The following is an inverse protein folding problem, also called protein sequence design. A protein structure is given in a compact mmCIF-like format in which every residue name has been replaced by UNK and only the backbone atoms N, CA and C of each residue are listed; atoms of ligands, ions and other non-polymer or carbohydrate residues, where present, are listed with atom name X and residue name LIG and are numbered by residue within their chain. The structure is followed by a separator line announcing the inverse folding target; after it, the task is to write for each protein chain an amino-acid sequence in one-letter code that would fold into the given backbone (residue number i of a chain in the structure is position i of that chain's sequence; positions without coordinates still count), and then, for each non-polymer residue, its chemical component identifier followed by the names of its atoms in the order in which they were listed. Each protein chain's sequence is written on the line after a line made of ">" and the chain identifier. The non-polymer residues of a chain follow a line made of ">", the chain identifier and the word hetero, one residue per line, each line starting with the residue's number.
data_IF_614821915845
#
_entry.id   IF_614821915845
#
_cell.length_a   1.000
_cell.length_b   1.000
_cell.length_c   1.000
_cell.angle_alpha   90.00
_cell.angle_beta   90.00
_cell.angle_gamma   90.00
#
_symmetry.space_group_name_H-M   'P 1'
#
loop_
_entity.id
_entity.type
_entity.pdbx_description
1 polymer ?
#
# COMPACT_ATOMS: atom_id res chain seq x y z
N UNK A 1 -23.87 39.16 -29.46
CA UNK A 1 -22.92 38.31 -28.45
C UNK A 1 -23.12 38.14 -26.83
N UNK A 2 -23.48 39.08 -26.65
CA UNK A 2 -24.03 39.03 -24.61
C UNK A 2 -25.57 38.33 -24.16
N UNK A 3 -26.18 38.48 -24.51
CA UNK A 3 -27.44 37.60 -24.56
C UNK A 3 -27.16 35.76 -24.01
N UNK A 4 -26.17 35.28 -24.92
CA UNK A 4 -25.73 33.93 -25.02
C UNK A 4 -24.45 33.93 -23.71
N UNK A 5 -24.03 35.24 -22.84
CA UNK A 5 -23.38 35.06 -22.12
C UNK A 5 -24.71 35.16 -20.69
N UNK A 6 -25.46 36.10 -21.08
CA UNK A 6 -26.14 36.32 -19.48
C UNK A 6 -27.17 34.69 -19.28
N UNK A 7 -27.72 34.07 -20.54
CA UNK A 7 -28.08 33.09 -20.60
C UNK A 7 -26.99 31.72 -20.00
N UNK A 8 -25.76 32.34 -19.93
CA UNK A 8 -24.79 30.92 -19.14
C UNK A 8 -24.55 30.97 -17.65
N UNK A 9 -24.75 32.62 -17.42
CA UNK A 9 -24.35 33.12 -15.82
C UNK A 9 -26.09 32.55 -15.10
N UNK A 10 -26.71 33.01 -15.64
CA UNK A 10 -28.20 32.25 -15.22
C UNK A 10 -28.24 30.87 -15.19
N UNK A 11 -27.49 30.05 -16.34
CA UNK A 11 -27.14 28.71 -16.14
C UNK A 11 -26.51 28.02 -15.31
N UNK A 12 -25.50 29.18 -14.69
CA UNK A 12 -24.61 28.76 -13.68
C UNK A 12 -25.07 28.53 -12.44
N UNK A 13 -25.66 30.09 -12.21
CA UNK A 13 -26.10 30.39 -10.80
C UNK A 13 -27.22 29.69 -10.09
N UNK A 14 -27.99 28.94 -11.55
CA UNK A 14 -28.77 27.31 -10.98
C UNK A 14 -28.61 26.51 -10.34
N UNK A 15 -27.15 26.53 -11.55
CA UNK A 15 -26.55 24.79 -10.82
C UNK A 15 -25.83 25.31 -9.42
N UNK A 16 -24.85 26.08 -9.02
CA UNK A 16 -24.76 26.34 -8.15
C UNK A 16 -25.58 26.49 -6.96
N UNK A 17 -26.61 26.94 -6.82
CA UNK A 17 -28.09 26.92 -6.24
C UNK A 17 -28.71 25.45 -6.20
N UNK A 18 -28.43 24.71 -6.67
CA UNK A 18 -29.12 23.50 -6.72
C UNK A 18 -27.71 22.43 -6.17
N UNK A 19 -26.53 22.73 -6.35
CA UNK A 19 -24.97 22.04 -5.45
C UNK A 19 -24.95 22.77 -3.93
N UNK A 20 -25.97 23.35 -3.73
CA UNK A 20 -25.77 24.27 -2.20
C UNK A 20 -26.88 23.44 -1.73
N UNK A 21 -28.16 23.12 -2.35
CA UNK A 21 -29.24 22.53 -1.87
C UNK A 21 -29.50 20.68 -1.55
N UNK A 22 -28.21 20.22 -3.03
CA UNK A 22 -27.86 18.94 -3.34
C UNK A 22 -26.39 18.22 -2.91
N UNK A 23 -25.96 19.33 -1.56
CA UNK A 23 -24.24 18.76 -1.23
C UNK A 23 -23.99 16.97 -2.38
N UNK A 24 -22.88 17.44 -2.96
CA UNK A 24 -22.76 16.38 -3.77
C UNK A 24 -21.89 15.41 -2.51
N UNK A 25 -22.83 14.28 -2.28
CA UNK A 25 -22.87 12.98 -1.30
C UNK A 25 -21.10 12.45 -1.38
N UNK A 26 -20.54 12.66 -2.05
CA UNK A 26 -19.70 12.05 -2.50
C UNK A 26 -18.34 13.04 -2.78
N UNK A 27 -17.43 13.00 -2.00
CA UNK A 27 -16.00 13.73 -2.10
C UNK A 27 -15.83 13.36 -3.62
N UNK A 28 -15.47 14.30 -4.61
CA UNK A 28 -14.90 14.11 -5.44
C UNK A 28 -13.49 13.61 -5.40
N UNK A 29 -13.62 12.32 -5.80
CA UNK A 29 -12.02 11.79 -6.07
C UNK A 29 -11.74 12.08 -7.83
N UNK A 30 -10.10 12.41 -7.23
CA UNK A 30 -10.16 12.75 -9.00
C UNK A 30 -9.55 11.45 -8.98
N UNK A 31 -9.92 10.99 -10.47
CA UNK A 31 -9.66 9.90 -10.94
C UNK A 31 -8.33 9.62 -11.48
N UNK A 32 -7.26 9.07 -11.50
CA UNK A 32 -6.47 8.88 -12.03
C UNK A 32 -5.96 8.83 -13.51
N UNK A 33 -6.80 7.85 -13.43
CA UNK A 33 -7.31 7.34 -15.23
C UNK A 33 -7.93 8.49 -15.83
N UNK A 34 -7.19 8.88 -17.19
CA UNK A 34 -7.81 9.89 -18.04
C UNK A 34 -9.26 9.32 -18.55
N UNK A 35 -10.40 9.68 -19.16
CA UNK A 35 -11.18 9.32 -19.60
C UNK A 35 -11.87 8.33 -20.28
N UNK A 36 -10.60 8.31 -21.42
CA UNK A 36 -9.87 6.60 -22.09
C UNK A 36 -9.26 5.67 -21.89
N UNK A 37 -8.53 5.91 -20.73
CA UNK A 37 -8.35 4.47 -20.04
C UNK A 37 -9.29 3.75 -18.92
N UNK A 38 -9.17 2.52 -18.70
CA UNK A 38 -9.44 1.77 -17.91
C UNK A 38 -9.97 2.41 -16.45
N UNK A 39 -10.86 2.35 -16.31
CA UNK A 39 -11.44 2.86 -14.61
C UNK A 39 -10.05 2.59 -13.63
N UNK A 40 -9.75 3.19 -12.70
CA UNK A 40 -8.85 3.24 -11.94
C UNK A 40 -9.23 2.28 -10.78
N UNK A 41 -8.65 1.06 -10.61
CA UNK A 41 -9.16 -0.33 -9.73
C UNK A 41 -8.93 0.20 -8.51
N UNK A 42 -9.55 0.43 -7.61
CA UNK A 42 -10.23 0.59 -6.53
C UNK A 42 -11.14 -0.39 -5.66
N UNK A 43 -10.90 -1.99 -5.04
CA UNK A 43 -11.97 -2.74 -4.64
C UNK A 43 -11.90 -3.02 -3.63
N UNK A 44 -12.54 -2.93 -2.25
CA UNK A 44 -13.01 -3.69 -1.61
C UNK A 44 -13.93 -4.82 -1.25
N UNK A 45 -13.32 -5.82 -0.79
CA UNK A 45 -13.79 -7.24 -0.46
C UNK A 45 -14.13 -7.46 1.43
N UNK A 46 -14.59 -8.38 1.88
CA UNK A 46 -14.62 -8.77 3.32
C UNK A 46 -13.98 -10.49 3.10
N UNK A 47 -13.53 -10.58 2.30
CA UNK A 47 -12.74 -12.05 2.28
C UNK A 47 -11.36 -12.38 1.01
N UNK A 48 -10.37 -12.15 1.81
CA UNK A 48 -9.14 -12.67 1.27
C UNK A 48 -9.29 -13.52 -0.41
N UNK A 49 -10.34 -14.71 -0.53
CA UNK A 49 -10.14 -15.23 -1.20
C UNK A 49 -11.02 -14.86 -2.57
N UNK A 50 -12.04 -13.67 -2.12
CA UNK A 50 -13.09 -12.96 -3.02
C UNK A 50 -12.29 -11.81 -3.93
N UNK A 51 -10.72 -11.55 -3.06
CA UNK A 51 -10.06 -10.54 -3.69
C UNK A 51 -8.73 -11.28 -4.04
N UNK A 52 -8.57 -12.22 -4.28
CA UNK A 52 -7.65 -12.91 -5.01
C UNK A 52 -8.52 -13.28 -6.23
N UNK A 53 -9.47 -14.27 -6.36
CA UNK A 53 -10.20 -13.85 -7.75
C UNK A 53 -10.08 -13.18 -8.46
N UNK A 54 -11.25 -11.86 -7.91
CA UNK A 54 -11.07 -10.85 -8.35
C UNK A 54 -9.24 -10.25 -8.86
N UNK A 55 -9.00 -10.30 -8.09
CA UNK A 55 -7.63 -9.79 -8.79
C UNK A 55 -7.25 -10.79 -9.93
N UNK A 56 -7.07 -12.06 -10.04
CA UNK A 56 -7.14 -13.26 -11.23
C UNK A 56 -7.83 -12.35 -12.13
N UNK A 57 -8.85 -12.17 -12.11
CA UNK A 57 -9.75 -11.58 -13.39
C UNK A 57 -9.14 -10.16 -13.87
N UNK A 58 -8.55 -9.19 -13.51
CA UNK A 58 -8.23 -8.18 -14.01
C UNK A 58 -6.89 -8.09 -14.79
N UNK A 59 -7.08 -8.18 -15.70
CA UNK A 59 -6.45 -7.25 -16.65
C UNK A 59 -4.93 -6.77 -16.39
N UNK A 60 -5.28 -5.67 -15.36
CA UNK A 60 -4.19 -5.01 -14.73
C UNK A 60 -3.42 -5.40 -13.65
N UNK A 61 -1.68 -4.88 -13.92
CA UNK A 61 -1.18 -5.46 -12.41
C UNK A 61 -1.80 -4.68 -11.38
N UNK A 62 -2.62 -5.76 -10.72
CA UNK A 62 -3.56 -5.60 -9.34
C UNK A 62 -3.06 -6.29 -8.02
N UNK A 63 -2.89 -5.99 -7.17
CA UNK A 63 -2.31 -6.29 -5.97
C UNK A 63 -3.05 -6.50 -4.74
N UNK A 64 -3.36 -7.21 -3.61
CA UNK A 64 -4.01 -7.09 -2.99
C UNK A 64 -3.48 -7.06 -1.50
N UNK A 65 -3.86 -5.76 -0.53
CA UNK A 65 -3.76 -5.76 0.59
C UNK A 65 -5.08 -5.77 1.35
N UNK A 66 -4.26 -6.03 2.69
CA UNK A 66 -5.35 -6.32 3.72
C UNK A 66 -5.20 -5.01 4.76
N UNK A 67 -6.34 -4.23 5.06
CA UNK A 67 -6.68 -3.47 6.03
C UNK A 67 -7.12 -3.77 7.32
N UNK A 68 -6.21 -3.21 8.31
CA UNK A 68 -7.54 -3.33 9.25
C UNK A 68 -7.96 -2.25 9.50
N UNK A 69 -9.10 -2.00 10.26
CA UNK A 69 -10.15 -0.84 10.49
C UNK A 69 -10.96 -1.46 11.81
N UNK A 70 -11.08 -0.61 12.62
CA UNK A 70 -12.01 -0.65 13.89
C UNK A 70 -13.28 -0.21 13.27
N UNK A 71 -13.83 -1.10 13.06
CA UNK A 71 -15.92 -0.63 12.56
C UNK A 71 -16.72 -1.45 14.19
N UNK A 72 -17.29 -0.38 14.65
CA UNK A 72 -18.26 -0.58 16.11
C UNK A 72 -17.73 -1.58 17.26
N UNK A 73 -16.11 -0.71 17.58
CA UNK A 73 -15.54 -1.77 18.40
C UNK A 73 -14.91 -2.78 18.17
N UNK A 74 -14.99 -3.25 16.80
CA UNK A 74 -14.51 -4.81 16.64
C UNK A 74 -13.13 -4.87 15.60
N UNK A 75 -12.24 -4.94 15.94
CA UNK A 75 -11.45 -5.26 14.62
C UNK A 75 -11.35 -5.36 13.22
N UNK A 76 -11.67 -5.58 12.36
CA UNK A 76 -12.56 -6.61 11.21
C UNK A 76 -10.79 -6.05 10.35
N UNK A 77 -10.51 -6.81 9.45
CA UNK A 77 -9.83 -6.68 7.80
C UNK A 77 -10.80 -7.38 6.83
N UNK A 78 -10.22 -5.87 6.53
CA UNK A 78 -10.73 -5.75 4.94
C UNK A 78 -10.04 -6.00 3.85
N UNK A 79 -10.12 -5.85 2.31
CA UNK A 79 -8.82 -6.55 1.66
C UNK A 79 -9.28 -5.65 0.16
N UNK A 80 -8.58 -4.84 0.32
CA UNK A 80 -8.08 -4.12 -0.62
C UNK A 80 -7.49 -4.67 -2.21
N UNK A 81 -8.12 -4.38 -3.13
CA UNK A 81 -7.67 -4.69 -4.64
C UNK A 81 -7.07 -3.10 -5.45
N UNK A 82 -6.25 -2.94 -5.71
CA UNK A 82 -5.60 -1.61 -6.31
C UNK A 82 -3.90 -2.08 -7.07
N UNK A 83 -4.00 -0.84 -7.85
CA UNK A 83 -2.85 -1.21 -8.11
C UNK A 83 -1.67 -0.14 -7.71
N UNK A 84 0.15 -0.41 -7.36
CA UNK A 84 0.65 0.33 -6.75
C UNK A 84 0.66 1.86 -7.45
N UNK A 85 0.15 2.52 -8.02
CA UNK A 85 0.59 3.28 -8.23
C UNK A 85 -0.53 4.36 -7.97
N UNK A 86 -2.16 3.58 -7.48
CA UNK A 86 -3.10 4.21 -6.88
C UNK A 86 -2.87 3.88 -5.73
N UNK A 87 -2.27 2.46 -5.64
CA UNK A 87 -2.02 2.61 -3.77
C UNK A 87 -1.31 3.76 -3.00
N UNK A 88 -0.35 4.23 -3.63
CA UNK A 88 0.37 4.91 -3.42
C UNK A 88 0.28 6.45 -3.39
N UNK A 89 -0.82 6.37 -4.19
CA UNK A 89 -1.27 8.02 -3.99
C UNK A 89 -2.44 8.61 -2.76
N UNK A 90 -3.07 7.69 -3.18
CA UNK A 90 -4.22 7.54 -2.03
C UNK A 90 -3.07 7.76 -0.23
N UNK A 91 -2.53 6.78 -0.38
CA UNK A 91 -1.09 6.81 1.03
C UNK A 91 -0.96 8.14 0.97
N UNK A 92 -0.37 8.46 0.02
CA UNK A 92 0.26 9.92 0.67
C UNK A 92 -0.87 10.85 1.13
N UNK A 93 -1.68 10.47 0.43
CA UNK A 93 -2.66 11.69 0.89
C UNK A 93 -3.67 11.64 2.15
N UNK A 94 -3.77 10.18 2.44
CA UNK A 94 -4.48 9.65 3.82
C UNK A 94 -3.61 8.58 4.47
N UNK A 95 -2.44 8.95 5.23
CA UNK A 95 -1.67 8.34 5.84
C UNK A 95 -2.28 7.83 6.87
N UNK A 96 -3.27 8.32 7.63
CA UNK A 96 -3.56 8.04 8.72
C UNK A 96 -4.69 6.58 8.71
N UNK A 97 -5.39 6.85 7.30
CA UNK A 97 -6.70 5.72 6.88
C UNK A 97 -5.92 4.18 6.64
N UNK A 98 -5.06 4.27 5.52
CA UNK A 98 -4.04 3.44 5.43
C UNK A 98 -3.26 2.83 6.33
N UNK A 99 -2.88 3.39 7.73
CA UNK A 99 -1.87 3.28 8.39
C UNK A 99 -1.26 1.38 8.50
N UNK A 100 -2.71 1.17 8.62
CA UNK A 100 -2.67 -0.25 9.08
C UNK A 100 -3.02 -1.22 7.66
N UNK A 101 -2.45 -0.73 6.51
CA UNK A 101 -2.40 -2.03 5.37
C UNK A 101 -1.07 -2.71 4.92
N UNK A 102 -1.33 -3.66 4.72
CA UNK A 102 -0.64 -4.40 4.77
C UNK A 102 -0.83 -5.58 3.08
N UNK A 103 0.30 -5.43 2.17
CA UNK A 103 0.79 -6.03 1.60
C UNK A 103 0.29 -7.90 1.42
N UNK A 104 -0.51 -8.35 0.78
CA UNK A 104 -0.66 -9.90 1.19
C UNK A 104 -0.42 -11.00 -0.19
N UNK A 105 0.88 -11.02 0.33
CA UNK A 105 1.38 -12.26 -0.95
C UNK A 105 0.95 -13.10 -0.98
N UNK A 106 0.64 -13.63 -1.88
CA UNK A 106 -0.30 -14.31 -2.55
C UNK A 106 0.71 -15.65 -2.67
N UNK A 107 0.31 -16.97 -2.16
CA UNK A 107 0.79 -18.18 -2.05
C UNK A 107 1.10 -18.83 -3.26
N UNK A 108 2.55 -19.25 -3.95
CA UNK A 108 2.93 -20.13 -4.96
C UNK A 108 3.52 -18.82 -5.85
N UNK A 109 3.46 -17.30 -5.48
CA UNK A 109 4.17 -16.59 -6.57
C UNK A 109 5.46 -16.34 -6.52
N UNK A 110 5.88 -15.60 -7.26
CA UNK A 110 7.17 -15.14 -7.03
C UNK A 110 7.01 -13.90 -6.94
N UNK A 111 7.67 -13.84 -4.90
CA UNK A 111 7.93 -12.83 -4.35
C UNK A 111 9.32 -12.17 -4.01
N UNK A 112 9.57 -11.49 -3.27
CA UNK A 112 10.90 -10.62 -2.89
C UNK A 112 11.46 -11.43 -1.43
N UNK A 113 12.41 -11.57 -1.48
CA UNK A 113 12.87 -12.16 0.06
C UNK A 113 13.31 -11.25 1.38
N UNK A 114 11.68 -11.70 1.69
CA UNK A 114 12.12 -10.62 3.22
C UNK A 114 12.25 -11.49 4.62
N UNK A 115 12.60 -10.54 5.60
CA UNK A 115 12.96 -10.87 6.77
C UNK A 115 12.25 -9.99 7.61
N UNK A 116 11.85 -10.57 8.61
CA UNK A 116 11.03 -9.71 10.09
C UNK A 116 12.15 -9.95 11.35
N UNK A 117 13.03 -9.05 11.20
CA UNK A 117 13.90 -9.04 12.51
C UNK A 117 13.67 -7.78 13.65
N UNK A 118 13.18 -8.77 14.82
CA UNK A 118 12.36 -8.29 16.29
C UNK A 118 13.71 -8.82 17.85
N UNK A 119 14.02 -7.97 18.26
CA UNK A 119 14.45 -8.53 19.24
C UNK A 119 13.96 -6.86 20.35
N UNK A 120 13.88 -8.11 21.57
CA UNK A 120 13.38 -7.05 22.82
C UNK A 120 14.69 -5.93 23.71
N UNK A 121 14.35 -4.55 23.09
CA UNK A 121 15.75 -4.18 23.53
C UNK A 121 16.40 -4.37 24.99
N UNK A 122 15.55 -4.23 26.01
CA UNK A 122 15.52 -4.10 27.33
C UNK A 122 16.63 -5.24 27.86
N UNK A 123 16.25 -6.73 27.12
CA UNK A 123 17.16 -7.87 27.65
C UNK A 123 18.16 -7.62 26.37
N UNK A 124 18.44 -6.47 25.56
CA UNK A 124 19.96 -7.07 24.98
C UNK A 124 20.17 -4.98 25.03
N UNK A 125 20.98 -4.53 25.76
CA UNK A 125 20.54 -3.07 26.28
C UNK A 125 22.21 -3.33 25.22
N UNK A 126 23.48 -3.86 25.17
CA UNK A 126 24.37 -3.36 24.23
C UNK A 126 24.56 -3.85 22.74
N UNK A 127 23.10 -4.35 22.08
CA UNK A 127 23.21 -4.62 20.57
C UNK A 127 22.46 -3.59 20.39
N UNK A 128 23.47 -2.96 18.91
CA UNK A 128 23.30 -2.67 18.18
C UNK A 128 22.94 -2.81 16.99
N UNK A 129 21.36 -2.81 16.94
CA UNK A 129 20.35 -3.24 16.12
C UNK A 129 20.57 -3.17 14.41
N UNK A 130 21.46 -1.84 14.47
CA UNK A 130 22.06 -1.09 12.72
C UNK A 130 22.92 -2.69 12.62
N UNK A 131 24.00 -3.12 13.17
CA UNK A 131 25.23 -3.34 13.19
C UNK A 131 24.64 -5.05 12.92
N UNK A 132 23.95 -5.69 13.59
CA UNK A 132 22.76 -6.87 13.43
C UNK A 132 22.32 -6.92 11.59
N UNK A 133 21.71 -5.83 11.46
CA UNK A 133 21.28 -5.84 10.43
C UNK A 133 22.12 -6.11 9.21
N UNK A 134 22.99 -5.05 9.42
CA UNK A 134 24.26 -5.04 8.54
C UNK A 134 24.77 -6.34 8.27
N UNK A 135 24.48 -7.38 9.04
CA UNK A 135 25.51 -8.84 9.45
C UNK A 135 24.76 -9.53 8.95
N UNK A 136 23.46 -9.27 8.80
CA UNK A 136 22.44 -10.43 8.25
C UNK A 136 22.37 -10.44 6.99
N UNK A 137 21.95 -8.87 6.29
CA UNK A 137 22.48 -8.56 5.09
C UNK A 137 23.69 -9.26 4.13
N UNK A 138 25.25 -9.24 5.21
CA UNK A 138 25.94 -9.61 4.71
C UNK A 138 25.97 -10.80 4.05
N UNK A 139 25.82 -11.50 5.22
CA UNK A 139 25.80 -12.95 5.30
C UNK A 139 24.81 -14.11 4.16
N UNK A 140 23.55 -13.02 3.96
CA UNK A 140 22.84 -13.42 3.23
C UNK A 140 22.99 -13.18 2.14
N UNK A 141 23.77 -12.04 1.48
CA UNK A 141 23.92 -11.50 0.00
C UNK A 141 25.58 -12.53 0.19
N UNK A 142 26.00 -12.83 0.86
CA UNK A 142 27.56 -14.07 0.53
C UNK A 142 26.86 -15.31 0.36
N UNK A 143 25.95 -15.57 0.77
CA UNK A 143 25.44 -17.21 0.76
C UNK A 143 24.45 -17.38 -0.52
N UNK A 144 23.65 -16.41 -1.15
CA UNK A 144 22.98 -15.92 -2.00
C UNK A 144 23.92 -15.97 -3.49
N UNK A 145 24.76 -15.03 -3.43
CA UNK A 145 25.93 -15.31 -4.45
C UNK A 145 26.53 -16.58 -4.84
N UNK A 146 26.74 -17.27 -3.85
CA UNK A 146 27.16 -18.55 -3.83
C UNK A 146 26.09 -19.84 -4.45
N UNK A 147 24.98 -19.37 -4.10
CA UNK A 147 23.97 -20.43 -4.46
C UNK A 147 23.59 -20.40 -6.31
N UNK A 148 23.58 -21.51 -6.29
CA UNK A 148 23.62 -21.60 -8.13
C UNK A 148 22.43 -21.35 -8.65
N UNK A 149 21.19 -21.09 -8.31
CA UNK A 149 20.29 -20.26 -8.53
C UNK A 149 20.05 -18.83 -8.72
N UNK A 150 20.78 -18.46 -8.21
CA UNK A 150 21.04 -16.92 -7.49
C UNK A 150 21.83 -16.21 -8.38
N UNK A 151 22.89 -17.03 -9.11
CA UNK A 151 24.25 -16.15 -9.30
C UNK A 151 24.03 -15.53 -10.54
N UNK A 152 22.96 -15.37 -11.26
CA UNK A 152 22.93 -14.63 -12.16
C UNK A 152 21.76 -12.89 -11.93
N UNK A 153 21.49 -13.00 -10.52
CA UNK A 153 19.97 -11.84 -10.65
C UNK A 153 21.29 -10.68 -9.84
N UNK A 154 20.87 -9.55 -9.72
CA UNK A 154 20.48 -8.50 -9.06
C UNK A 154 20.20 -8.04 -7.53
N UNK A 155 20.70 -8.16 -7.00
CA UNK A 155 20.33 -7.70 -5.23
C UNK A 155 19.88 -6.41 -5.19
N UNK A 156 19.09 -6.62 -4.66
CA UNK A 156 18.82 -4.77 -3.83
C UNK A 156 18.36 -4.95 -2.33
N UNK A 157 18.87 -4.06 -1.54
CA UNK A 157 18.70 -4.17 -0.18
C UNK A 157 17.74 -2.94 0.38
N UNK A 158 16.56 -2.91 0.59
CA UNK A 158 15.96 -1.63 1.24
C UNK A 158 16.13 -1.89 2.91
N UNK A 159 17.08 -1.10 4.01
CA UNK A 159 16.46 -1.21 4.82
C UNK A 159 14.89 -0.30 5.12
N UNK A 160 14.25 -1.07 5.92
CA UNK A 160 12.79 0.02 6.11
C UNK A 160 13.25 -0.12 7.84
N UNK A 161 12.77 1.11 8.59
CA UNK A 161 12.58 0.91 9.66
C UNK A 161 11.55 1.52 9.96
N UNK A 162 10.89 0.92 10.86
CA UNK A 162 9.15 1.14 10.91
C UNK A 162 9.37 1.91 12.49
N UNK A 163 9.00 3.29 12.37
CA UNK A 163 9.31 4.48 13.64
C UNK A 163 7.72 4.08 14.05
N UNK A 164 6.82 3.25 13.29
CA UNK A 164 5.16 3.18 14.04
C UNK A 164 5.41 2.57 15.47
N UNK A 165 5.98 1.35 15.60
CA UNK A 165 5.84 1.06 16.87
C UNK A 165 6.70 1.49 17.97
N UNK A 166 7.17 2.44 18.01
CA UNK A 166 7.83 3.26 18.76
C UNK A 166 6.98 3.70 19.99
N UNK A 167 5.33 3.69 19.90
CA UNK A 167 4.53 3.56 20.45
C UNK A 167 4.34 2.39 21.79
N UNK A 168 4.91 1.14 21.05
CA UNK A 168 5.21 0.13 22.26
C UNK A 168 7.05 0.25 22.61
N UNK A 169 7.62 0.58 23.64
CA UNK A 169 8.63 0.73 24.09
C UNK A 169 9.63 -0.09 23.59
N UNK A 170 9.33 -1.27 23.03
CA UNK A 170 10.38 -2.67 23.64
C UNK A 170 10.34 -3.53 22.39
N UNK A 171 9.30 -3.03 20.97
CA UNK A 171 10.37 -4.02 20.30
C UNK A 171 10.48 -3.50 18.58
N UNK A 172 11.56 -4.15 18.45
CA UNK A 172 10.96 -4.01 16.53
C UNK A 172 12.01 -3.08 15.44
N UNK A 173 12.92 -3.60 14.95
CA UNK A 173 13.40 -3.23 13.62
C UNK A 173 13.08 -3.90 12.20
N UNK A 174 11.78 -3.69 11.48
CA UNK A 174 11.11 -4.76 10.47
C UNK A 174 12.04 -4.24 9.38
N UNK A 175 13.07 -5.01 9.02
CA UNK A 175 13.43 -5.11 7.96
C UNK A 175 13.07 -5.86 6.55
N UNK A 176 12.54 -4.92 5.52
CA UNK A 176 12.01 -5.70 4.29
C UNK A 176 13.20 -6.16 3.39
N UNK A 177 14.23 -6.41 3.44
CA UNK A 177 14.95 -7.37 2.25
C UNK A 177 14.10 -7.27 0.90
N UNK A 178 14.33 -6.66 0.22
CA UNK A 178 14.00 -6.69 -1.48
C UNK A 178 14.63 -7.53 -2.30
N UNK A 179 14.77 -8.73 -2.49
CA UNK A 179 15.35 -9.23 -3.27
C UNK A 179 14.24 -9.30 -4.63
N UNK A 180 15.03 -8.84 -5.80
CA UNK A 180 14.59 -9.35 -7.41
C UNK A 180 14.69 -10.33 -7.89
N UNK A 181 14.05 -10.97 -7.86
CA UNK A 181 13.98 -12.05 -8.65
C UNK A 181 13.50 -11.68 -10.46
N UNK A 182 14.62 -11.24 -11.32
CA UNK A 182 13.81 -10.95 -12.49
C UNK A 182 14.56 -12.28 -13.28
#
# INVERSE_FOLDING_TARGET
>A
MERKWEEKMKHVEELADYYRRHPLSFPYRPKLAKPWLPSSVWKLFPRQALAFNFAKMCKEDVHVFALETVIDDTERRLYLVTTYAEFWFYYVKQPISLSHCYEVIPADTVCKLYFDIEFYKPANPEVDGKKMVALVIEYFSTKLKDHPAFLKQRFFVMPVENQAKQMQPNMSIVLRMVTFLL
#
